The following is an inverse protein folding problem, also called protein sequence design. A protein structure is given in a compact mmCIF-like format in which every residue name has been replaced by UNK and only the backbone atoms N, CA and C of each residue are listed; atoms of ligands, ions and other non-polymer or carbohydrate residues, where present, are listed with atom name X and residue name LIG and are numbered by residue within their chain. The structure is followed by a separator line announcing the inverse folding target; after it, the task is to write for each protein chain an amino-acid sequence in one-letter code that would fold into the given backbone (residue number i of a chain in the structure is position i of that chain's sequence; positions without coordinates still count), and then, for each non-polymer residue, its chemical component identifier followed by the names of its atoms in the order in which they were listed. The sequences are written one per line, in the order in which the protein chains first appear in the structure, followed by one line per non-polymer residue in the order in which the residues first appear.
data_IF_207193841118
#
_entry.id   IF_207193841118
#
_cell.length_a   1.000
_cell.length_b   1.000
_cell.length_c   1.000
_cell.angle_alpha   90.00
_cell.angle_beta   90.00
_cell.angle_gamma   90.00
#
_symmetry.space_group_name_H-M   'P 1'
#
loop_
_entity.id
_entity.type
_entity.pdbx_description
1 polymer ?
#
# COMPACT_ATOMS: atom_id res chain seq x y z
N UNK A 1 -37.00 -13.36 5.48
CA UNK A 1 -36.68 -12.32 4.98
C UNK A 1 -36.99 -12.75 3.37
N UNK A 2 -38.17 -11.45 2.84
CA UNK A 2 -38.19 -11.64 1.38
C UNK A 2 -37.31 -11.00 0.21
N UNK A 3 -37.01 -11.42 -0.60
CA UNK A 3 -37.00 -10.54 -1.71
C UNK A 3 -37.20 -9.48 -1.94
N UNK A 4 -36.39 -7.79 -1.80
CA UNK A 4 -36.96 -6.60 -2.39
C UNK A 4 -37.47 -6.24 -3.94
N UNK A 5 -37.31 -7.24 -4.37
CA UNK A 5 -37.82 -7.21 -6.37
C UNK A 5 -38.91 -8.38 -6.43
N UNK A 6 -38.89 -9.58 -5.37
CA UNK A 6 -39.79 -10.35 -5.44
C UNK A 6 -40.06 -10.63 -4.22
N UNK A 7 -41.50 -9.75 -3.72
CA UNK A 7 -42.46 -10.04 -2.14
C UNK A 7 -42.37 -11.52 -1.95
N UNK A 8 -42.99 -12.65 -2.89
CA UNK A 8 -43.11 -13.81 -3.00
C UNK A 8 -41.66 -14.38 -2.60
N UNK A 9 -40.96 -14.39 -3.00
CA UNK A 9 -39.65 -15.14 -2.39
C UNK A 9 -38.50 -14.86 -1.55
N UNK A 10 -38.32 -15.74 -0.85
CA UNK A 10 -37.36 -15.47 0.01
C UNK A 10 -36.05 -15.09 -0.26
N UNK A 11 -35.31 -14.72 0.37
CA UNK A 11 -33.99 -13.88 -0.22
C UNK A 11 -32.99 -14.92 0.52
N UNK A 12 -32.27 -14.90 -0.33
CA UNK A 12 -31.01 -16.14 0.10
C UNK A 12 -29.66 -15.03 0.23
N UNK A 13 -29.75 -13.90 -0.21
CA UNK A 13 -28.42 -13.12 0.01
C UNK A 13 -28.79 -11.34 0.22
N UNK A 14 -27.79 -11.05 0.77
CA UNK A 14 -27.82 -9.49 0.86
C UNK A 14 -26.85 -8.89 -0.53
N UNK A 15 -27.33 -7.93 -0.45
CA UNK A 15 -26.47 -6.73 -1.53
C UNK A 15 -25.65 -5.71 -0.57
N UNK A 16 -24.36 -6.15 -1.14
CA UNK A 16 -23.22 -5.26 -0.23
C UNK A 16 -23.47 -4.08 -0.24
N UNK A 17 -24.12 -3.15 -1.50
CA UNK A 17 -24.23 -1.90 -1.65
C UNK A 17 -25.33 -1.46 -1.08
N UNK A 18 -26.74 -1.96 -1.26
CA UNK A 18 -27.88 -1.13 -1.10
C UNK A 18 -28.57 -1.76 0.60
N UNK A 19 -28.07 -2.52 0.71
CA UNK A 19 -28.09 -3.57 1.81
C UNK A 19 -29.48 -4.93 1.86
N UNK A 20 -30.31 -4.63 0.92
CA UNK A 20 -31.57 -5.03 0.37
C UNK A 20 -31.61 -6.87 0.20
N UNK A 21 -32.29 -7.51 0.71
CA UNK A 21 -32.64 -8.74 0.51
C UNK A 21 -32.67 -9.56 -0.80
N UNK A 22 -32.52 -10.35 -1.55
CA UNK A 22 -31.85 -10.61 -2.68
C UNK A 22 -32.58 -12.13 -2.99
N UNK A 23 -33.59 -12.87 -3.41
CA UNK A 23 -33.93 -14.12 -3.88
C UNK A 23 -31.80 -14.50 -5.43
N UNK A 24 -32.33 -15.74 -5.12
CA UNK A 24 -31.07 -16.49 -6.27
C UNK A 24 -31.15 -16.00 -7.69
N UNK A 25 -32.47 -15.02 -8.14
CA UNK A 25 -32.27 -15.01 -9.52
C UNK A 25 -31.93 -13.72 -9.75
N UNK A 26 -32.44 -12.43 -8.44
CA UNK A 26 -31.95 -11.24 -8.20
C UNK A 26 -30.80 -10.96 -7.81
N UNK A 27 -29.70 -11.94 -6.56
CA UNK A 27 -28.30 -12.01 -6.54
C UNK A 27 -27.56 -12.36 -8.19
N UNK A 28 -26.37 -11.32 -8.12
CA UNK A 28 -25.26 -11.88 -8.71
C UNK A 28 -24.19 -11.83 -7.67
N UNK A 29 -22.89 -12.77 -8.20
CA UNK A 29 -21.46 -12.63 -7.77
C UNK A 29 -20.76 -11.92 -8.31
N UNK A 30 -20.08 -11.03 -7.85
CA UNK A 30 -19.09 -10.38 -7.79
C UNK A 30 -17.74 -10.40 -6.87
N UNK A 31 -16.30 -10.73 -7.40
CA UNK A 31 -15.21 -11.04 -7.04
C UNK A 31 -15.56 -11.57 -4.92
N UNK A 32 -16.24 -12.74 -5.21
CA UNK A 32 -16.66 -13.08 -3.82
C UNK A 32 -17.50 -11.95 -2.75
N UNK A 33 -18.11 -11.15 -4.01
CA UNK A 33 -19.59 -10.60 -2.94
C UNK A 33 -21.09 -10.22 -3.81
N UNK A 34 -21.84 -10.33 -2.98
CA UNK A 34 -23.43 -10.21 -3.91
C UNK A 34 -23.76 -8.71 -4.06
N UNK A 35 -24.16 -8.62 -5.19
CA UNK A 35 -25.10 -7.92 -5.85
C UNK A 35 -26.17 -7.52 -6.39
N UNK A 36 -26.73 -6.70 -6.48
CA UNK A 36 -28.06 -6.46 -7.30
C UNK A 36 -28.21 -6.43 -8.79
N UNK A 37 -28.39 -8.08 -9.52
CA UNK A 37 -28.19 -7.81 -11.13
C UNK A 37 -29.01 -6.82 -11.63
N UNK A 38 -28.18 -6.16 -12.54
CA UNK A 38 -28.38 -5.07 -13.37
C UNK A 38 -28.16 -3.35 -12.65
N UNK A 39 -28.31 -3.78 -11.29
CA UNK A 39 -28.26 -2.01 -10.50
C UNK A 39 -27.18 -1.62 -9.56
N UNK A 40 -26.58 -2.74 -8.89
CA UNK A 40 -25.39 -2.91 -8.13
C UNK A 40 -24.28 -3.10 -8.38
N UNK A 41 -24.16 -3.91 -9.76
CA UNK A 41 -22.96 -4.20 -10.01
C UNK A 41 -21.52 -3.63 -10.21
N UNK A 42 -22.22 -2.44 -11.25
CA UNK A 42 -20.49 -2.06 -11.53
C UNK A 42 -20.53 -1.06 -9.64
N UNK A 43 -21.44 -0.83 -9.21
CA UNK A 43 -20.99 -0.18 -7.51
C UNK A 43 -20.24 -1.17 -6.52
N UNK A 44 -20.49 -2.21 -6.29
CA UNK A 44 -20.18 -3.38 -5.80
C UNK A 44 -18.44 -4.03 -6.58
N UNK A 45 -18.72 -3.88 -7.85
CA UNK A 45 -16.71 -4.37 -8.52
C UNK A 45 -16.59 -2.85 -8.29
N UNK A 46 -16.78 -1.56 -8.07
CA UNK A 46 -15.83 -0.90 -7.84
C UNK A 46 -15.42 -0.49 -6.51
N UNK A 47 -16.15 -0.77 -5.43
CA UNK A 47 -16.28 -0.64 -3.91
C UNK A 47 -15.39 -2.41 -3.84
N UNK A 48 -15.08 -3.24 -4.21
CA UNK A 48 -14.21 -3.94 -4.09
C UNK A 48 -13.01 -3.71 -4.68
N UNK A 49 -12.85 -3.41 -6.00
CA UNK A 49 -11.17 -2.83 -5.99
C UNK A 49 -10.96 -1.20 -5.46
N UNK A 50 -11.82 -0.85 -4.52
CA UNK A 50 -11.03 0.14 -3.85
C UNK A 50 -10.65 -0.49 -2.47
N UNK A 51 -11.44 -1.75 -2.15
CA UNK A 51 -11.39 -2.11 -0.58
C UNK A 51 -9.86 -3.25 -1.04
N UNK A 52 -9.51 -3.80 -2.10
CA UNK A 52 -8.50 -4.77 -2.50
C UNK A 52 -7.67 -3.85 -3.32
N UNK A 53 -7.95 -2.71 -3.53
CA UNK A 53 -6.86 -2.14 -4.60
C UNK A 53 -5.69 -1.90 -3.36
N UNK A 54 -5.75 -2.07 -2.09
CA UNK A 54 -5.08 -0.87 -1.30
C UNK A 54 -3.64 -2.20 -0.83
N UNK A 55 -3.99 -3.37 -1.26
CA UNK A 55 -2.91 -4.56 -1.10
C UNK A 55 -1.53 -4.35 -2.18
N UNK A 56 -2.11 -3.53 -3.12
CA UNK A 56 -0.83 -3.02 -3.97
C UNK A 56 0.25 -2.12 -3.41
N UNK A 57 -1.01 -1.21 -2.28
CA UNK A 57 0.01 0.35 -2.13
C UNK A 57 1.32 -0.26 -0.87
N UNK A 58 0.66 -1.56 -0.15
CA UNK A 58 1.71 -1.52 0.81
C UNK A 58 3.04 -2.50 0.08
N UNK A 59 2.93 -3.18 -0.85
CA UNK A 59 3.71 -3.99 -1.14
C UNK A 59 5.08 -2.60 -2.37
N UNK A 60 4.42 -1.44 -2.70
CA UNK A 60 5.19 -0.40 -3.55
C UNK A 60 5.86 0.22 -2.29
N UNK A 61 4.95 0.27 -1.08
CA UNK A 61 5.70 0.80 0.19
C UNK A 61 7.35 0.40 0.58
N UNK A 62 7.21 -0.90 0.83
CA UNK A 62 8.53 -1.79 0.87
C UNK A 62 9.65 -1.05 -0.21
N UNK A 63 9.25 -1.50 -1.10
CA UNK A 63 10.35 -1.20 -2.38
C UNK A 63 10.90 0.49 -2.15
N UNK A 64 9.90 0.98 -2.10
CA UNK A 64 10.30 2.72 -1.75
C UNK A 64 11.04 2.98 -0.67
N UNK A 65 11.35 2.04 0.64
CA UNK A 65 11.90 2.57 1.54
C UNK A 65 13.36 2.11 1.09
N UNK A 66 13.76 0.89 0.38
CA UNK A 66 14.81 0.57 0.06
C UNK A 66 15.55 1.44 -1.39
N UNK A 67 14.81 1.99 -2.01
CA UNK A 67 15.51 2.48 -2.81
C UNK A 67 15.93 3.96 -2.37
N UNK A 68 14.70 4.19 -1.20
CA UNK A 68 15.25 5.65 -0.66
C UNK A 68 16.94 5.52 -0.10
N UNK A 69 16.93 4.20 0.63
CA UNK A 69 18.01 4.23 1.57
C UNK A 69 19.43 3.61 0.88
N UNK A 70 19.42 3.28 -0.53
CA UNK A 70 19.93 2.90 -1.23
C UNK A 70 20.81 3.96 -2.04
N UNK A 71 19.82 5.44 -2.67
CA UNK A 71 20.47 6.70 -2.57
C UNK A 71 20.67 7.32 -1.53
N UNK A 72 19.92 7.13 -0.38
CA UNK A 72 21.17 8.25 0.40
C UNK A 72 22.61 7.22 1.18
N UNK A 73 22.16 5.91 0.57
CA UNK A 73 23.87 5.10 1.34
C UNK A 73 24.90 5.57 0.18
N UNK A 74 24.69 5.98 -1.21
CA UNK A 74 25.71 6.49 -2.23
C UNK A 74 26.23 7.56 -1.87
N UNK A 75 24.94 8.77 -1.78
CA UNK A 75 25.41 9.92 -1.03
C UNK A 75 26.28 10.05 -0.03
N UNK A 76 26.01 9.05 0.85
CA UNK A 76 26.35 9.21 2.64
C UNK A 76 28.26 8.84 2.47
N UNK A 77 28.11 7.53 1.59
CA UNK A 77 29.72 7.08 0.64
C UNK A 77 30.25 8.11 0.01
N UNK A 78 29.86 8.65 -0.48
CA UNK A 78 30.76 9.94 -2.11
C UNK A 78 31.24 10.94 -1.09
N UNK A 79 30.59 11.23 0.25
CA UNK A 79 30.56 12.71 0.88
C UNK A 79 31.86 12.09 1.80
N UNK A 80 31.71 10.80 2.73
CA UNK A 80 32.92 10.38 3.47
C UNK A 80 34.13 10.27 2.24
N UNK A 81 34.06 9.66 1.55
CA UNK A 81 35.17 9.97 0.00
C UNK A 81 35.68 10.52 -0.06
N UNK A 82 34.96 12.11 -0.59
CA UNK A 82 35.01 13.07 -0.82
C UNK A 82 35.95 14.08 0.19
N UNK A 83 35.61 13.84 1.71
CA UNK A 83 35.76 14.05 2.35
C UNK A 83 37.40 13.85 2.91
N UNK A 84 37.74 11.98 2.01
CA UNK A 84 38.85 11.98 2.54
C UNK A 84 39.82 12.13 1.91
N UNK A 85 39.18 12.66 0.60
CA UNK A 85 40.66 13.14 -0.47
C UNK A 85 40.63 14.70 -0.61
N UNK A 86 39.75 15.67 0.45
CA UNK A 86 40.08 16.69 -0.14
C UNK A 86 41.06 17.31 0.87
N UNK A 87 41.80 18.18 -0.14
CA UNK A 87 42.80 18.94 0.83
C UNK A 87 42.26 19.95 1.46
N UNK A 88 41.41 20.59 1.37
CA UNK A 88 40.67 21.44 2.59
C UNK A 88 40.16 21.03 3.86
N UNK A 89 41.18 21.24 4.80
CA UNK A 89 41.22 20.69 6.03
C UNK A 89 39.72 20.97 7.16
N UNK A 90 39.60 22.07 6.66
CA UNK A 90 38.56 23.01 7.20
C UNK A 90 36.72 22.79 7.19
N UNK A 91 37.08 22.13 5.85
CA UNK A 91 35.71 21.32 5.03
C UNK A 91 35.31 19.71 5.80
N UNK A 92 36.67 18.93 5.91
CA UNK A 92 36.77 17.57 6.07
C UNK A 92 35.38 17.50 7.57
N UNK A 93 35.91 17.71 8.64
CA UNK A 93 35.06 17.71 10.06
C UNK A 93 33.34 17.54 9.19
N UNK A 94 32.88 18.57 8.65
CA UNK A 94 31.44 18.85 7.91
C UNK A 94 31.32 18.02 7.39
N UNK A 95 31.77 17.16 6.51
CA UNK A 95 31.71 16.04 4.79
C UNK A 95 31.27 14.68 5.95
N UNK A 96 32.34 14.86 6.67
CA UNK A 96 32.43 13.40 7.48
C UNK A 96 31.03 12.99 8.36
N UNK A 97 31.06 14.79 8.94
CA UNK A 97 29.54 14.67 10.16
C UNK A 97 28.22 14.32 9.01
N UNK A 98 27.87 14.95 7.88
CA UNK A 98 26.82 15.12 7.31
C UNK A 98 26.80 13.71 6.56
N UNK A 99 27.99 13.32 6.27
CA UNK A 99 27.97 11.90 5.10
C UNK A 99 27.99 10.60 6.39
N UNK A 100 28.21 10.46 7.47
CA UNK A 100 27.48 10.29 8.87
C UNK A 100 26.49 9.90 9.31
N UNK A 101 25.71 11.10 9.48
CA UNK A 101 24.20 11.35 9.29
C UNK A 101 23.35 10.50 8.26
N UNK A 102 23.85 10.86 7.24
CA UNK A 102 23.57 9.99 5.95
C UNK A 102 23.43 8.54 5.83
N UNK A 103 24.36 7.88 6.09
CA UNK A 103 24.57 6.28 6.50
C UNK A 103 23.60 6.37 7.47
N UNK A 104 23.61 6.72 8.82
CA UNK A 104 22.73 6.77 9.68
C UNK A 104 21.34 6.39 9.39
N UNK A 105 21.02 7.35 8.43
CA UNK A 105 19.55 7.38 7.94
C UNK A 105 19.46 5.93 7.31
N UNK A 106 20.22 5.76 6.32
CA UNK A 106 20.01 4.88 5.15
C UNK A 106 19.75 3.55 6.19
N UNK A 107 20.71 3.39 7.58
CA UNK A 107 20.61 2.02 8.23
C UNK A 107 18.80 2.07 9.06
N UNK A 108 18.53 3.36 9.26
CA UNK A 108 17.38 3.75 9.77
C UNK A 108 16.39 2.94 8.81
N UNK A 109 16.13 3.60 7.52
CA UNK A 109 14.75 3.86 6.84
C UNK A 109 15.37 1.90 6.28
N UNK A 110 16.71 1.37 6.05
CA UNK A 110 16.63 -0.37 5.85
C UNK A 110 15.67 -1.12 7.12
N UNK A 111 16.07 -0.51 8.40
CA UNK A 111 15.60 -1.01 9.26
C UNK A 111 13.53 -1.22 9.39
N UNK A 112 13.15 0.46 8.92
CA UNK A 112 11.95 0.64 9.10
C UNK A 112 11.08 0.20 7.81
N UNK A 113 11.84 -0.02 6.79
CA UNK A 113 11.31 -1.03 5.60
C UNK A 113 11.51 -2.55 6.10
N UNK A 114 12.09 -2.81 6.76
CA UNK A 114 12.22 -4.27 7.14
C UNK A 114 11.06 -4.60 7.92
N UNK A 115 10.97 -3.50 9.20
CA UNK A 115 9.27 -3.50 9.68
C UNK A 115 7.91 -3.93 8.91
N UNK A 116 8.18 -3.12 7.78
CA UNK A 116 6.89 -3.39 7.20
C UNK A 116 6.60 -4.50 6.60
N UNK A 117 8.09 -5.23 6.03
CA UNK A 117 8.11 -6.21 5.41
C UNK A 117 7.35 -7.63 6.15
N UNK A 118 7.51 -7.11 7.31
CA UNK A 118 7.23 -8.37 8.58
C UNK A 118 5.83 -8.67 9.03
N UNK A 119 4.95 -7.11 8.82
CA UNK A 119 3.66 -6.88 9.17
C UNK A 119 2.84 -7.81 8.19
N UNK A 120 3.65 -8.24 7.51
CA UNK A 120 2.49 -9.32 6.42
C UNK A 120 2.87 -10.87 7.38
#
# INVERSE_FOLDING_TARGET
MKCFNHPERDAVAICKSCNKGLCKECAVEIDATIACKGKCEEKVAFLNKVVHGNKSVYNKTAKSYYTMAFVQGIFGLSFIGFGAYSEFPELNPFLFMVGGIMILACVLTIFSGRRFGKSQ
#
